data_IF_655759312876
#
_entry.id   IF_655759312876
#
_cell.length_a   1.000
_cell.length_b   1.000
_cell.length_c   1.000
_cell.angle_alpha   90.00
_cell.angle_beta   90.00
_cell.angle_gamma   90.00
#
_symmetry.space_group_name_H-M   'P 1'
#
loop_
_entity.id
_entity.type
_entity.pdbx_description
1 polymer ?
#
# COMPACT_ATOMS: atom_id res chain seq x y z
N UNK A 1 4.49 19.40 0.65
CA UNK A 1 4.01 19.53 2.05
C UNK A 1 5.58 19.45 3.31
N UNK A 2 6.45 18.67 2.89
CA UNK A 2 7.57 18.87 3.23
C UNK A 2 8.44 19.83 3.33
N UNK A 3 8.41 20.28 1.70
CA UNK A 3 8.42 21.82 1.21
C UNK A 3 8.06 23.41 1.86
N UNK A 4 6.90 22.78 2.07
CA UNK A 4 5.72 24.18 2.56
C UNK A 4 4.53 24.45 1.85
N UNK A 5 4.90 23.65 0.32
CA UNK A 5 4.26 24.15 -0.32
C UNK A 5 2.91 23.65 -0.19
N UNK A 6 1.57 24.55 -0.44
CA UNK A 6 0.37 24.22 -0.82
C UNK A 6 0.22 22.98 -1.08
N UNK A 7 -1.30 22.07 -1.14
CA UNK A 7 -1.85 21.20 -1.84
C UNK A 7 -1.90 21.78 -2.90
N UNK A 8 -1.88 21.10 -4.33
CA UNK A 8 -2.41 21.38 -5.37
C UNK A 8 -3.03 20.13 -5.90
N UNK A 9 -4.45 20.87 -5.89
CA UNK A 9 -5.85 20.20 -6.56
C UNK A 9 -5.50 19.52 -7.63
N UNK A 10 -4.79 20.06 -8.34
CA UNK A 10 -4.61 18.98 -9.87
C UNK A 10 -3.11 19.22 -10.12
N UNK A 11 -2.88 17.48 -9.48
CA UNK A 11 -1.41 17.17 -9.57
C UNK A 11 -1.42 17.20 -11.28
N UNK A 12 -1.74 17.04 -12.35
CA UNK A 12 -1.16 16.97 -13.50
C UNK A 12 -1.27 18.59 -14.20
N UNK A 13 -1.35 19.47 -13.41
CA UNK A 13 -0.88 21.16 -13.32
C UNK A 13 0.12 21.82 -12.57
N UNK A 14 1.28 20.56 -11.98
CA UNK A 14 2.22 21.03 -11.05
C UNK A 14 3.64 20.71 -12.09
N UNK A 15 4.46 21.45 -12.30
CA UNK A 15 5.68 21.72 -12.60
C UNK A 15 6.19 20.22 -12.36
N UNK A 16 6.80 19.22 -13.84
CA UNK A 16 7.56 18.30 -13.40
C UNK A 16 8.42 18.72 -12.78
N UNK A 17 8.93 17.13 -12.19
CA UNK A 17 10.45 17.35 -12.06
C UNK A 17 11.39 15.98 -12.46
N UNK A 18 12.64 16.73 -12.67
CA UNK A 18 13.43 16.03 -13.48
C UNK A 18 13.29 14.44 -12.39
N UNK A 19 13.14 13.12 -13.84
CA UNK A 19 12.85 11.85 -13.31
C UNK A 19 11.90 11.44 -12.15
N UNK A 20 10.93 12.06 -11.93
CA UNK A 20 10.21 12.16 -11.10
C UNK A 20 9.00 10.76 -11.59
N UNK A 21 8.97 10.30 -12.58
CA UNK A 21 8.28 8.84 -13.24
C UNK A 21 9.32 8.16 -12.75
N UNK A 22 10.53 8.11 -12.73
CA UNK A 22 11.86 7.02 -12.46
C UNK A 22 11.63 6.86 -10.86
N UNK A 23 11.37 8.04 -10.16
CA UNK A 23 11.20 8.33 -8.12
C UNK A 23 10.67 7.82 -7.73
N UNK A 24 8.96 7.80 -8.36
CA UNK A 24 7.64 7.43 -8.07
C UNK A 24 7.56 5.91 -7.86
N UNK A 25 8.57 5.37 -9.38
CA UNK A 25 8.43 3.93 -9.66
C UNK A 25 8.94 3.17 -8.83
N UNK A 26 10.57 3.47 -8.59
CA UNK A 26 11.22 2.98 -7.45
C UNK A 26 10.40 3.22 -6.25
N UNK A 27 10.36 4.09 -5.50
CA UNK A 27 9.29 4.59 -3.99
C UNK A 27 8.17 3.50 -4.11
N UNK A 28 7.23 3.05 -5.43
CA UNK A 28 6.08 2.43 -5.38
C UNK A 28 6.82 1.41 -5.02
N UNK A 29 7.77 0.57 -5.91
CA UNK A 29 8.21 -1.03 -5.63
C UNK A 29 8.66 -1.23 -4.38
N UNK A 30 9.99 -0.06 -3.61
CA UNK A 30 10.58 -0.33 -2.53
C UNK A 30 9.19 -0.74 -1.89
N UNK A 31 8.00 0.17 -1.22
CA UNK A 31 7.10 0.19 -0.72
C UNK A 31 6.65 -0.77 -0.66
N UNK A 32 6.21 -1.23 -2.27
CA UNK A 32 5.85 -2.88 -1.63
C UNK A 32 5.81 -4.24 -1.21
N UNK A 33 7.82 -3.83 -1.78
CA UNK A 33 8.38 -5.04 -1.07
C UNK A 33 8.54 -5.39 0.14
N UNK A 34 8.39 -4.07 0.75
CA UNK A 34 8.92 -3.70 2.10
C UNK A 34 7.42 -3.95 2.97
N UNK A 35 6.36 -3.83 2.34
CA UNK A 35 4.93 -4.21 2.52
C UNK A 35 4.86 -5.93 2.65
N UNK A 36 5.17 -6.66 1.74
CA UNK A 36 5.34 -7.95 1.54
C UNK A 36 5.75 -8.98 2.18
N UNK A 37 7.29 -7.77 2.63
CA UNK A 37 7.98 -8.69 3.79
C UNK A 37 7.43 -8.62 4.66
N UNK A 38 6.98 -7.30 5.50
CA UNK A 38 6.11 -7.34 6.67
C UNK A 38 5.12 -8.42 7.02
N UNK A 39 4.61 -8.07 5.92
CA UNK A 39 3.43 -9.63 5.89
C UNK A 39 3.56 -10.84 5.79
N UNK A 40 4.76 -11.61 5.29
CA UNK A 40 5.43 -12.84 5.47
C UNK A 40 5.89 -12.92 6.56
N UNK A 41 6.46 -11.76 7.25
CA UNK A 41 7.35 -12.25 8.83
C UNK A 41 5.84 -11.58 9.62
N UNK A 42 5.13 -11.17 9.50
CA UNK A 42 4.05 -10.89 10.87
C UNK A 42 3.38 -12.47 10.69
N UNK A 43 2.92 -12.87 9.54
CA UNK A 43 2.33 -14.20 9.37
C UNK A 43 2.87 -15.30 10.32
N UNK A 44 4.30 -15.37 9.27
CA UNK A 44 5.09 -16.31 10.49
C UNK A 44 5.69 -16.34 11.39
N UNK A 45 5.88 -15.42 11.86
CA UNK A 45 6.53 -15.25 13.06
C UNK A 45 5.69 -14.56 14.10
N UNK A 46 4.66 -13.80 13.91
CA UNK A 46 4.15 -13.04 15.24
C UNK A 46 2.10 -14.56 14.90
N UNK A 47 1.79 -14.49 14.01
CA UNK A 47 0.43 -15.18 14.04
C UNK A 47 0.82 -16.50 13.94
N UNK A 48 1.93 -17.24 13.23
CA UNK A 48 2.21 -18.32 13.34
C UNK A 48 0.85 -18.68 12.46
N UNK A 49 -0.02 -18.39 11.58
CA UNK A 49 -0.67 -19.26 10.56
C UNK A 49 -0.17 -18.98 8.98
N UNK A 50 -0.97 -19.93 8.43
CA UNK A 50 -1.00 -19.83 6.96
C UNK A 50 -1.56 -18.45 6.40
N UNK A 51 -0.88 -18.42 4.74
CA UNK A 51 -1.55 -17.26 4.28
C UNK A 51 -3.05 -17.94 3.98
N UNK A 52 -3.95 -16.64 4.04
CA UNK A 52 -5.26 -16.59 3.71
C UNK A 52 -5.81 -15.54 2.54
N UNK A 53 -6.61 -15.42 1.79
CA UNK A 53 -7.21 -14.30 1.44
C UNK A 53 -7.85 -13.30 2.67
N UNK A 54 -8.58 -13.83 3.86
CA UNK A 54 -8.93 -12.95 4.78
C UNK A 54 -7.78 -12.26 5.64
N UNK A 55 -6.39 -13.00 5.64
CA UNK A 55 -5.26 -12.22 6.55
C UNK A 55 -4.64 -11.44 5.68
N UNK A 56 -4.61 -11.51 4.26
CA UNK A 56 -4.27 -10.25 3.57
C UNK A 56 -5.23 -8.97 3.21
N UNK A 57 -6.56 -9.34 3.24
CA UNK A 57 -7.36 -8.24 3.31
C UNK A 57 -7.59 -7.71 4.55
N UNK A 58 -7.37 -8.04 5.94
CA UNK A 58 -7.02 -7.20 6.91
C UNK A 58 -5.43 -6.66 6.67
N UNK A 59 -4.71 -7.70 6.28
CA UNK A 59 -3.35 -6.29 6.30
C UNK A 59 -3.40 -5.31 5.59
N UNK A 60 -4.27 -5.68 4.26
CA UNK A 60 -4.25 -4.40 3.41
C UNK A 60 -5.36 -3.17 4.11
N UNK A 61 -6.26 -3.97 4.88
CA UNK A 61 -6.97 -2.39 5.62
C UNK A 61 -5.96 -1.60 6.61
N UNK A 62 -5.19 -2.78 7.45
CA UNK A 62 -4.40 -2.34 8.68
C UNK A 62 -3.55 -1.11 7.92
N UNK A 63 -2.90 -1.54 6.75
CA UNK A 63 -1.82 -0.45 5.77
C UNK A 63 -2.60 0.45 5.45
N UNK A 64 -3.81 0.61 5.38
CA UNK A 64 -4.40 2.03 4.78
C UNK A 64 -4.31 3.22 6.02
N UNK A 65 -4.01 2.64 7.26
CA UNK A 65 -3.91 3.91 8.59
C UNK A 65 -2.29 4.98 7.58
N UNK A 66 -1.66 4.02 7.26
CA UNK A 66 -0.52 4.97 6.60
C UNK A 66 -0.89 6.33 6.09
N UNK A 67 -1.72 5.81 4.53
CA UNK A 67 -1.93 6.65 3.55
C UNK A 67 -2.79 7.48 4.20
N UNK A 68 -3.68 7.32 5.25
CA UNK A 68 -4.81 8.12 5.83
C UNK A 68 -4.04 9.11 6.68
N UNK A 69 -3.63 9.03 7.60
CA UNK A 69 -3.07 9.59 8.47
C UNK A 69 -1.75 10.13 8.50
N UNK A 70 -0.55 9.64 7.55
CA UNK A 70 0.73 9.94 7.34
C UNK A 70 0.59 10.58 6.09
N UNK A 71 0.35 9.73 5.25
CA UNK A 71 0.67 10.64 3.60
C UNK A 71 -0.22 11.25 3.11
N UNK A 72 -1.95 11.36 3.11
CA UNK A 72 -2.31 12.30 2.65
C UNK A 72 -2.62 13.50 3.27
N UNK A 73 -1.97 13.87 4.99
CA UNK A 73 -1.89 14.95 5.83
C UNK A 73 -0.94 15.18 5.04
N UNK A 74 0.76 14.46 4.98
CA UNK A 74 2.33 14.96 4.26
C UNK A 74 1.85 15.31 2.85
N UNK A 75 0.45 15.26 2.30
CA UNK A 75 0.89 15.45 0.69
C UNK A 75 -0.31 17.38 1.06
N UNK A 76 -0.97 17.83 2.08
CA UNK A 76 -1.65 18.68 2.18
C UNK A 76 -2.96 18.24 2.56
N UNK A 77 -3.54 16.78 1.89
CA UNK A 77 -4.87 16.71 1.95
C UNK A 77 -5.60 17.08 3.00
N UNK A 78 -5.07 16.62 3.82
CA UNK A 78 -5.86 16.29 5.15
C UNK A 78 -5.87 15.18 5.85
N UNK A 79 -6.10 14.79 7.26
CA UNK A 79 -6.52 13.64 7.31
C UNK A 79 -7.78 13.08 6.75
N UNK A 80 -7.81 11.96 6.16
CA UNK A 80 -8.99 11.16 5.20
C UNK A 80 -8.94 12.08 3.89
N UNK A 81 -8.20 13.13 3.49
CA UNK A 81 -8.51 13.41 2.13
C UNK A 81 -9.48 14.84 2.57
N UNK A 82 -9.33 14.82 3.95
CA UNK A 82 -10.51 16.13 4.06
C UNK A 82 -10.44 17.82 3.88
N UNK A 83 -9.20 18.16 3.17
CA UNK A 83 -9.01 19.11 2.36
C UNK A 83 -9.15 18.95 0.65
N UNK A 84 -9.89 18.22 0.74
CA UNK A 84 -9.80 18.01 -0.75
C UNK A 84 -11.55 18.24 -1.48
N UNK A 85 -11.50 17.82 -3.01
CA UNK A 85 -13.21 18.72 -3.36
C UNK A 85 -13.78 17.28 -3.17
N UNK A 86 -13.24 15.97 -2.92
CA UNK A 86 -13.69 14.87 -3.01
C UNK A 86 -13.54 13.32 -2.13
N UNK A 87 -13.63 14.20 -1.05
CA UNK A 87 -12.46 13.15 0.17
C UNK A 87 -13.20 11.78 0.03
N UNK A 88 -14.37 11.67 0.22
CA UNK A 88 -15.29 10.28 -0.01
C UNK A 88 -14.80 9.62 -1.18
N UNK A 89 -14.92 9.86 -2.44
CA UNK A 89 -13.93 9.22 -3.70
C UNK A 89 -12.43 8.40 -3.37
N UNK A 90 -11.84 9.80 -2.92
CA UNK A 90 -10.17 9.25 -2.38
C UNK A 90 -10.03 8.24 -1.58
N UNK A 91 -10.92 8.27 -0.42
CA UNK A 91 -11.19 7.05 0.14
C UNK A 91 -11.52 5.98 -0.54
N UNK A 92 -12.40 6.08 -0.34
CA UNK A 92 -13.00 4.69 -1.63
C UNK A 92 -12.28 4.27 -2.80
N UNK A 93 -11.37 4.80 -3.04
CA UNK A 93 -10.54 4.31 -4.09
C UNK A 93 -9.00 4.06 -3.16
N UNK A 94 -8.99 4.51 -2.32
CA UNK A 94 -7.80 3.71 -1.16
C UNK A 94 -8.19 1.99 -0.48
N UNK A 95 -9.60 2.26 -0.02
CA UNK A 95 -9.88 0.72 -0.06
C UNK A 95 -9.40 0.02 -1.01
N UNK A 96 -10.25 0.58 -2.07
CA UNK A 96 -10.04 -0.63 -3.25
C UNK A 96 -8.46 -1.09 -3.53
N UNK A 97 -7.66 -0.26 -3.58
CA UNK A 97 -6.60 -0.43 -3.59
C UNK A 97 -5.51 -1.24 -2.90
N UNK A 98 -6.07 -1.08 -1.29
CA UNK A 98 -5.26 -1.75 -0.20
C UNK A 98 -6.15 -2.95 -0.24
N UNK A 99 -7.52 -2.90 -0.56
CA UNK A 99 -8.03 -4.45 -0.34
C UNK A 99 -7.65 -5.21 -1.43
N UNK A 100 -7.17 -4.95 -2.97
CA UNK A 100 -6.77 -5.60 -3.95
C UNK A 100 -5.09 -6.02 -3.65
N UNK A 101 -4.35 -4.93 -2.79
CA UNK A 101 -2.78 -4.96 -2.41
C UNK A 101 -3.01 -6.83 -1.65
N UNK A 102 -4.03 -6.12 -0.81
CA UNK A 102 -4.07 -7.32 0.10
C UNK A 102 -4.43 -8.76 -0.09
N UNK A 103 -5.03 -8.53 -1.16
CA UNK A 103 -5.52 -10.34 -1.78
C UNK A 103 -4.34 -10.59 -2.75
N UNK A 104 -3.51 -9.70 -3.74
CA UNK A 104 -2.66 -9.86 -4.32
C UNK A 104 -1.35 -10.72 -3.24
N UNK A 105 -1.38 -10.22 -2.22
CA UNK A 105 -0.03 -10.45 -1.11
C UNK A 105 -0.98 -12.02 -0.79
N UNK A 106 -1.86 -11.95 -0.30
CA UNK A 106 -2.55 -13.43 0.45
C UNK A 106 -1.94 -14.42 -0.94
N UNK A 107 -2.82 -14.05 -2.22
CA UNK A 107 -2.11 -15.55 -3.68
C UNK A 107 -1.17 -15.14 -3.52
N UNK A 108 0.13 -14.36 -3.71
CA UNK A 108 1.59 -14.41 -3.84
C UNK A 108 2.00 -15.67 -2.76
N UNK A 109 1.72 -15.01 -1.67
CA UNK A 109 2.12 -15.77 -0.69
C UNK A 109 1.75 -17.67 -0.50
N UNK A 110 0.31 -17.83 -0.87
CA UNK A 110 -0.25 -18.87 -1.20
C UNK A 110 0.51 -19.67 -2.21
N UNK A 111 0.97 -19.08 -3.31
CA UNK A 111 1.59 -19.40 -4.75
C UNK A 111 2.79 -20.40 -4.23
N UNK A 112 3.57 -18.81 -3.60
CA UNK A 112 5.12 -19.44 -2.59
C UNK A 112 5.26 -20.71 -1.40
N UNK A 113 4.32 -20.83 -0.95
CA UNK A 113 3.90 -22.17 -0.04
C UNK A 113 3.94 -23.22 -0.65
N UNK A 114 3.25 -23.32 -1.98
CA UNK A 114 2.68 -24.43 -2.48
C UNK A 114 3.87 -24.94 -3.62
N UNK A 115 4.90 -23.92 -3.96
CA UNK A 115 6.20 -24.22 -4.92
C UNK A 115 7.08 -24.88 -3.63
N UNK A 116 7.02 -23.91 -2.17
CA UNK A 116 7.99 -24.57 -1.07
C UNK A 116 7.73 -25.78 -0.96
N UNK A 117 6.78 -26.23 -0.77
CA UNK A 117 6.00 -27.56 -0.33
C UNK A 117 6.30 -29.14 -1.56
N UNK A 118 6.29 -28.12 -2.53
CA UNK A 118 6.32 -29.24 -3.70
C UNK A 118 7.45 -29.97 -3.68
N UNK A 119 8.43 -28.72 -3.47
CA UNK A 119 10.29 -29.17 -3.34
C UNK A 119 10.56 -29.83 -2.52
N UNK A 120 9.78 -29.81 -1.13
CA UNK A 120 10.08 -30.32 0.16
C UNK A 120 10.16 -32.00 0.21
N UNK A 121 9.03 -32.36 -0.59
CA UNK A 121 8.39 -33.97 -0.90
C UNK A 121 9.03 -34.33 -2.48
N UNK A 122 10.61 -33.89 -2.96
CA UNK A 122 11.04 -34.62 -4.28
C UNK A 122 12.08 -34.73 -3.83
#
# INVERSE_FOLDING_TARGET
>A
VLSGQPYVPNIGAAPTLPNEFLAGHIAYYTISIVFAAVYLLALSQIFKRKPSVRNGLLFGWITMIFPFFVQMPAMGMGILASNTATPVLIMLRTVVHHSSFGIGLALGALLADRILSDRSTR
#
